data_IF_652909394874
#
_entry.id   IF_652909394874
#
_cell.length_a   1.000
_cell.length_b   1.000
_cell.length_c   1.000
_cell.angle_alpha   90.00
_cell.angle_beta   90.00
_cell.angle_gamma   90.00
#
_symmetry.space_group_name_H-M   'P 1'
#
loop_
_entity.id
_entity.type
_entity.pdbx_description
1 polymer ?
#
# COMPACT_ATOMS: atom_id res chain seq x y z
N UNK A 1 -3.51 -7.90 0.33
CA UNK A 1 -3.51 -9.43 0.16
C UNK A 1 -3.08 -10.30 -1.23
N UNK A 2 -2.84 -11.26 -1.42
CA UNK A 2 -2.91 -12.35 -2.41
C UNK A 2 -3.95 -13.25 -2.55
N UNK A 3 -4.45 -13.23 -3.43
CA UNK A 3 -5.56 -14.39 -3.75
C UNK A 3 -4.79 -15.38 -4.62
N UNK A 4 -4.52 -16.57 -4.92
CA UNK A 4 -4.88 -17.80 -5.74
C UNK A 4 -5.80 -18.50 -6.21
N UNK A 5 -5.98 -18.55 -7.68
CA UNK A 5 -7.24 -18.86 -7.89
C UNK A 5 -6.73 -20.49 -8.53
N UNK A 6 -7.06 -21.35 -7.76
CA UNK A 6 -6.90 -22.71 -8.93
C UNK A 6 -7.66 -23.94 -8.33
N UNK A 7 -7.97 -24.72 -9.27
CA UNK A 7 -8.58 -26.03 -9.40
C UNK A 7 -7.64 -27.35 -8.88
N UNK A 8 -6.26 -27.35 -8.68
CA UNK A 8 -4.94 -28.15 -8.67
C UNK A 8 -5.17 -28.34 -7.27
N UNK A 9 -4.89 -29.85 -6.64
CA UNK A 9 -5.38 -29.91 -5.30
C UNK A 9 -4.14 -29.93 -4.97
N UNK A 10 -3.11 -30.05 -6.00
CA UNK A 10 -1.24 -29.84 -5.25
C UNK A 10 -1.03 -28.27 -5.13
N UNK A 11 -1.09 -27.32 -5.61
CA UNK A 11 -1.30 -26.02 -5.47
C UNK A 11 -1.84 -25.57 -4.42
N UNK A 12 -3.23 -25.85 -4.17
CA UNK A 12 -3.90 -25.80 -2.95
C UNK A 12 -3.11 -26.20 -1.61
N UNK A 13 -2.80 -27.39 -1.47
CA UNK A 13 -2.08 -27.84 -0.69
C UNK A 13 -0.57 -27.02 -0.38
N UNK A 14 0.14 -26.85 -1.30
CA UNK A 14 1.66 -26.02 -1.08
C UNK A 14 1.06 -24.47 -0.85
N UNK A 15 0.09 -23.80 -1.14
CA UNK A 15 -0.54 -22.42 -0.77
C UNK A 15 -0.48 -22.46 0.26
N UNK A 16 -1.48 -23.60 1.00
CA UNK A 16 -2.14 -23.42 2.50
C UNK A 16 -0.84 -23.55 3.26
N UNK A 17 0.27 -24.50 3.28
CA UNK A 17 1.31 -24.91 3.81
C UNK A 17 2.33 -23.90 3.95
N UNK A 18 2.23 -23.10 2.79
CA UNK A 18 4.14 -22.10 2.90
C UNK A 18 3.21 -20.79 2.55
N UNK A 19 1.61 -20.43 3.47
CA UNK A 19 0.92 -19.33 2.97
C UNK A 19 1.89 -18.37 4.36
N UNK A 20 2.41 -18.39 5.04
CA UNK A 20 3.14 -17.65 6.05
C UNK A 20 4.61 -17.45 5.28
N UNK A 21 5.21 -18.45 4.81
CA UNK A 21 6.21 -17.35 4.15
C UNK A 21 6.18 -17.20 2.85
N UNK A 22 4.98 -17.10 2.17
CA UNK A 22 5.03 -16.35 0.98
C UNK A 22 4.47 -14.57 1.28
N UNK A 23 3.45 -14.38 2.01
CA UNK A 23 3.33 -13.70 2.63
C UNK A 23 4.58 -12.62 3.13
N UNK A 24 4.91 -13.17 4.05
CA UNK A 24 6.57 -12.71 4.12
C UNK A 24 7.27 -12.52 2.84
N UNK A 25 7.72 -13.39 1.60
CA UNK A 25 8.17 -12.94 0.30
C UNK A 25 7.69 -12.06 -0.22
N UNK A 26 6.38 -11.57 -0.17
CA UNK A 26 5.69 -11.29 -0.92
C UNK A 26 4.93 -9.71 -0.72
N UNK A 27 5.33 -9.39 0.57
CA UNK A 27 5.02 -8.32 1.59
C UNK A 27 3.47 -8.37 1.53
N UNK A 28 3.04 -9.45 1.77
CA UNK A 28 1.12 -9.68 1.46
C UNK A 28 1.03 -9.72 3.12
N UNK A 29 0.02 -8.91 3.78
CA UNK A 29 -1.05 -9.35 4.96
C UNK A 29 -1.12 -10.63 5.40
N UNK A 30 -1.51 -11.11 3.84
CA UNK A 30 -2.38 -12.77 3.58
C UNK A 30 -2.02 -13.16 2.16
N UNK A 31 -1.82 -14.83 2.23
CA UNK A 31 -2.21 -15.23 0.94
C UNK A 31 -2.92 -16.66 1.02
N UNK A 32 -4.11 -16.64 0.60
CA UNK A 32 -4.64 -17.40 0.81
C UNK A 32 -5.53 -18.03 -0.92
N UNK A 33 -5.96 -19.37 -0.99
CA UNK A 33 -6.65 -20.16 -2.06
C UNK A 33 -7.74 -20.28 -2.26
N UNK A 34 -8.15 -20.22 -3.50
CA UNK A 34 -9.67 -20.43 -3.55
C UNK A 34 -9.82 -20.90 -4.80
N UNK A 35 -11.14 -21.89 -4.79
CA UNK A 35 -11.24 -22.56 -6.49
C UNK A 35 -11.75 -21.49 -7.98
N UNK A 36 -12.72 -20.15 -7.03
CA UNK A 36 -12.88 -19.53 -8.26
C UNK A 36 -12.92 -17.97 -7.26
N UNK A 37 -12.04 -17.04 -7.83
CA UNK A 37 -12.01 -16.10 -7.52
C UNK A 37 -13.17 -14.49 -8.33
N UNK A 38 -14.03 -14.73 -6.57
CA UNK A 38 -15.62 -14.17 -6.98
C UNK A 38 -15.92 -12.84 -7.23
N UNK A 39 -14.31 -11.85 -7.21
CA UNK A 39 -14.66 -10.58 -7.23
C UNK A 39 -14.14 -10.35 -8.66
N UNK A 40 -14.21 -10.83 -9.45
CA UNK A 40 -14.25 -10.19 -11.11
C UNK A 40 -15.52 -9.44 -11.55
N UNK A 41 -14.87 -8.74 -12.16
CA UNK A 41 -15.82 -7.90 -12.17
C UNK A 41 -16.42 -8.14 -14.19
N UNK A 42 -17.50 -8.12 -14.73
CA UNK A 42 -17.41 -8.40 -15.75
C UNK A 42 -17.69 -7.44 -17.15
N UNK A 43 -16.68 -6.79 -17.52
CA UNK A 43 -17.06 -5.72 -18.63
C UNK A 43 -17.23 -5.89 -20.11
N UNK A 44 -18.15 -5.00 -20.65
CA UNK A 44 -18.64 -4.92 -22.10
C UNK A 44 -17.44 -4.60 -22.73
N UNK A 45 -17.45 -5.87 -24.19
CA UNK A 45 -16.51 -5.50 -25.30
C UNK A 45 -17.81 -5.81 -26.59
N UNK A 46 -18.13 -4.20 -27.16
CA UNK A 46 -18.95 -4.14 -27.95
C UNK A 46 -18.94 -4.61 -29.30
N UNK A 47 -19.62 -4.60 -30.52
CA UNK A 47 -19.80 -5.71 -31.21
C UNK A 47 -20.09 -4.40 -32.31
N UNK A 48 -19.22 -3.89 -33.01
CA UNK A 48 -19.31 -3.25 -33.97
C UNK A 48 -20.45 -3.59 -35.23
N UNK A 49 -20.15 -5.08 -35.31
CA UNK A 49 -20.74 -5.77 -36.75
C UNK A 49 -22.61 -5.92 -36.49
N UNK A 50 -22.73 -5.55 -34.87
CA UNK A 50 -24.13 -5.49 -34.38
C UNK A 50 -24.72 -4.22 -34.48
N UNK A 51 -24.00 -3.56 -33.42
CA UNK A 51 -24.28 -2.26 -32.88
C UNK A 51 -24.30 -1.45 -34.57
N UNK A 52 -23.82 -1.60 -35.25
CA UNK A 52 -23.24 -0.59 -36.75
C UNK A 52 -24.51 -0.55 -37.37
N UNK A 53 -25.02 -1.71 -37.97
CA UNK A 53 -26.42 -2.38 -38.25
C UNK A 53 -27.88 -1.74 -37.73
N UNK A 54 -27.68 -1.58 -36.04
CA UNK A 54 -28.80 -1.36 -35.17
C UNK A 54 -28.93 0.14 -35.24
N UNK A 55 -27.62 1.23 -34.84
CA UNK A 55 -28.14 2.18 -34.51
C UNK A 55 -27.06 3.17 -35.28
N UNK A 56 -26.63 2.61 -36.59
CA UNK A 56 -26.24 3.48 -38.05
C UNK A 56 -25.58 4.79 -37.07
N UNK A 57 -26.14 5.98 -37.08
CA UNK A 57 -25.27 7.36 -37.20
C UNK A 57 -24.75 7.01 -36.05
N UNK A 58 -25.12 6.53 -34.63
CA UNK A 58 -24.61 6.81 -33.25
C UNK A 58 -23.93 5.47 -33.34
N UNK A 59 -23.57 4.92 -33.81
CA UNK A 59 -22.98 3.10 -33.47
C UNK A 59 -21.93 3.76 -32.90
N UNK A 60 -20.72 4.89 -33.38
CA UNK A 60 -19.41 4.97 -32.53
C UNK A 60 -19.81 5.56 -31.35
N UNK A 61 -20.63 6.01 -31.11
CA UNK A 61 -20.77 6.83 -29.36
C UNK A 61 -21.62 5.66 -28.47
N UNK A 62 -21.97 4.89 -29.22
CA UNK A 62 -22.72 3.95 -28.45
C UNK A 62 -21.38 2.77 -28.16
N UNK A 63 -21.05 2.74 -29.13
CA UNK A 63 -19.21 2.05 -28.92
C UNK A 63 -18.37 2.21 -27.67
N UNK A 64 -18.41 3.86 -27.90
CA UNK A 64 -17.78 4.33 -26.70
C UNK A 64 -18.65 4.37 -25.31
N UNK A 65 -19.00 4.41 -25.41
CA UNK A 65 -20.39 4.48 -23.73
C UNK A 65 -20.43 2.91 -23.43
N UNK A 66 -20.09 2.09 -24.24
CA UNK A 66 -20.69 0.81 -23.82
C UNK A 66 -18.94 0.00 -23.26
N UNK A 67 -18.05 0.29 -24.40
CA UNK A 67 -16.63 -0.28 -23.88
C UNK A 67 -16.22 0.06 -22.36
N UNK A 68 -16.02 -1.17 -21.81
CA UNK A 68 -15.41 -1.22 -20.35
C UNK A 68 -16.46 -0.88 -19.31
N UNK A 69 -18.02 -0.57 -19.89
CA UNK A 69 -18.58 -0.71 -19.42
C UNK A 69 -19.15 -2.02 -18.37
N UNK A 70 -19.46 -2.01 -17.15
CA UNK A 70 -20.08 -3.34 -16.75
C UNK A 70 -21.55 -3.72 -16.82
N UNK A 71 -21.35 -5.44 -17.12
CA UNK A 71 -22.70 -5.89 -17.03
C UNK A 71 -24.07 -5.29 -16.63
N UNK A 72 -24.16 -4.67 -15.41
CA UNK A 72 -25.09 -4.20 -14.66
C UNK A 72 -25.54 -2.46 -15.28
N UNK A 73 -24.53 -2.09 -15.74
CA UNK A 73 -24.33 -0.82 -16.37
C UNK A 73 -25.42 -0.94 -17.74
N UNK A 74 -24.38 -2.09 -18.70
CA UNK A 74 -25.24 -2.12 -19.99
C UNK A 74 -26.59 -2.74 -20.00
N UNK A 75 -26.97 -3.32 -18.95
CA UNK A 75 -28.77 -4.14 -18.84
C UNK A 75 -29.45 -3.32 -18.21
N UNK A 76 -29.09 -2.04 -17.71
CA UNK A 76 -29.13 -0.85 -17.05
C UNK A 76 -29.74 -0.01 -18.60
N UNK A 77 -28.92 0.10 -19.59
CA UNK A 77 -29.17 0.96 -20.88
C UNK A 77 -28.18 1.90 -20.93
N UNK A 78 -27.96 2.15 -21.65
CA UNK A 78 -26.99 3.04 -21.90
C UNK A 78 -27.25 4.57 -22.60
N UNK A 79 -27.12 6.07 -21.99
CA UNK A 79 -27.50 7.25 -22.24
C UNK A 79 -26.38 8.03 -23.12
N UNK A 80 -26.65 8.46 -24.56
CA UNK A 80 -26.04 9.00 -25.37
C UNK A 80 -26.32 9.95 -26.15
N UNK A 81 -25.88 11.56 -24.94
CA UNK A 81 -26.57 12.36 -25.80
C UNK A 81 -27.99 12.73 -25.16
N UNK A 82 -28.56 12.08 -24.53
CA UNK A 82 -29.83 11.99 -24.07
C UNK A 82 -30.35 11.06 -24.59
N UNK A 83 -30.35 10.04 -25.63
CA UNK A 83 -31.06 9.40 -25.62
C UNK A 83 -30.38 7.99 -25.40
N UNK A 84 -31.38 6.92 -25.00
CA UNK A 84 -31.26 5.57 -24.39
C UNK A 84 -31.08 4.46 -25.12
N UNK A 85 -30.13 4.15 -25.05
CA UNK A 85 -30.03 2.66 -26.12
C UNK A 85 -29.42 1.46 -24.99
N UNK A 86 -31.05 0.37 -25.47
CA UNK A 86 -31.20 -0.69 -25.00
C UNK A 86 -30.10 -1.94 -26.00
N UNK A 87 -29.25 -2.30 -25.01
CA UNK A 87 -28.38 -3.57 -26.20
C UNK A 87 -29.15 -5.00 -26.17
N UNK A 88 -28.85 -5.47 -27.11
CA UNK A 88 -29.73 -6.78 -27.41
C UNK A 88 -28.26 -7.35 -27.13
N UNK A 89 -28.19 -9.00 -26.55
CA UNK A 89 -27.37 -10.14 -25.93
C UNK A 89 -26.12 -10.61 -27.07
N UNK A 90 -26.50 -10.32 -28.59
CA UNK A 90 -26.00 -10.34 -29.82
C UNK A 90 -24.49 -9.18 -29.95
N UNK A 91 -25.20 -7.70 -29.48
CA UNK A 91 -24.02 -6.52 -29.45
C UNK A 91 -23.44 -6.34 -28.46
N UNK A 92 -23.02 -7.27 -27.54
CA UNK A 92 -22.17 -7.09 -26.48
C UNK A 92 -21.11 -8.80 -25.95
N UNK A 93 -20.00 -8.61 -26.12
CA UNK A 93 -19.84 -9.49 -25.47
C UNK A 93 -19.08 -9.41 -24.01
N UNK A 94 -18.86 -10.13 -23.18
CA UNK A 94 -18.33 -10.34 -21.84
C UNK A 94 -17.15 -10.58 -21.25
N UNK A 95 -15.95 -9.74 -20.65
CA UNK A 95 -14.97 -10.06 -20.39
C UNK A 95 -14.63 -10.18 -18.83
N UNK A 96 -14.16 -11.05 -18.00
CA UNK A 96 -14.22 -11.08 -16.92
C UNK A 96 -12.88 -10.71 -16.52
N UNK A 97 -12.49 -9.80 -15.61
CA UNK A 97 -11.54 -8.81 -15.30
C UNK A 97 -11.49 -8.46 -13.88
N UNK A 98 -10.10 -8.39 -13.24
CA UNK A 98 -10.38 -7.90 -11.96
C UNK A 98 -10.50 -6.44 -11.88
N UNK A 99 -11.10 -6.36 -10.81
CA UNK A 99 -11.84 -4.76 -10.23
C UNK A 99 -10.78 -3.59 -10.27
N UNK A 100 -10.77 -2.43 -10.45
CA UNK A 100 -9.58 -1.73 -10.21
C UNK A 100 -9.02 -1.58 -8.45
N UNK A 101 -7.60 -2.12 -8.49
CA UNK A 101 -7.08 -2.00 -7.53
C UNK A 101 -6.34 -3.25 -7.36
N UNK A 102 -7.57 -4.17 -7.80
CA UNK A 102 -6.70 -5.62 -8.15
C UNK A 102 -5.77 -6.09 -9.08
N UNK A 103 -4.88 -6.60 -9.21
CA UNK A 103 -3.68 -7.08 -10.41
C UNK A 103 -3.87 -8.52 -10.64
N UNK A 104 -4.19 -9.10 -11.81
CA UNK A 104 -4.47 -10.39 -11.98
C UNK A 104 -3.55 -11.10 -12.97
N UNK A 105 -2.91 -12.09 -12.99
CA UNK A 105 -1.62 -12.75 -13.53
C UNK A 105 -2.17 -14.48 -13.30
N UNK A 106 -2.38 -14.62 -14.90
CA UNK A 106 -2.15 -16.27 -15.10
C UNK A 106 -0.96 -17.08 -14.76
N UNK A 107 -0.72 -18.41 -14.19
CA UNK A 107 0.31 -19.30 -14.25
C UNK A 107 0.07 -20.51 -14.69
N UNK A 108 1.42 -21.26 -15.32
CA UNK A 108 0.96 -22.42 -16.13
C UNK A 108 2.37 -23.13 -15.95
N UNK A 109 2.48 -24.24 -15.35
CA UNK A 109 3.50 -24.93 -14.17
C UNK A 109 3.92 -26.23 -14.75
N UNK A 110 4.51 -26.68 -14.93
CA UNK A 110 5.23 -28.27 -14.45
C UNK A 110 3.79 -28.80 -13.19
N UNK A 111 4.17 -27.93 -11.96
CA UNK A 111 3.49 -28.26 -10.87
C UNK A 111 1.91 -27.51 -10.48
N UNK A 112 1.25 -26.90 -11.70
CA UNK A 112 -0.32 -26.78 -11.75
C UNK A 112 -0.27 -25.45 -12.57
N UNK A 113 -1.61 -24.77 -12.49
CA UNK A 113 -2.18 -23.48 -13.35
C UNK A 113 -3.07 -23.09 -12.49
N UNK A 114 -3.51 -21.64 -12.77
CA UNK A 114 -4.43 -20.81 -12.01
C UNK A 114 -3.99 -19.83 -12.12
N UNK A 115 -4.52 -18.39 -11.25
CA UNK A 115 -4.38 -17.00 -11.80
C UNK A 115 -3.91 -16.62 -10.52
N UNK A 116 -2.99 -15.61 -9.87
CA UNK A 116 -2.85 -15.18 -8.83
C UNK A 116 -3.57 -13.59 -9.12
N UNK A 117 -4.35 -13.00 -8.05
CA UNK A 117 -5.03 -11.74 -8.07
C UNK A 117 -3.97 -11.03 -6.81
N UNK A 118 -3.79 -10.12 -6.81
CA UNK A 118 -2.69 -9.24 -5.27
C UNK A 118 -3.78 -7.88 -5.47
N UNK A 119 -4.24 -7.28 -4.24
CA UNK A 119 -4.45 -6.04 -3.97
C UNK A 119 -3.46 -4.83 -3.52
N UNK A 120 -3.84 -4.11 -4.55
CA UNK A 120 -3.00 -3.39 -5.27
C UNK A 120 -2.85 -2.12 -4.47
N UNK A 121 -4.36 -1.91 -3.74
CA UNK A 121 -5.02 -0.70 -3.28
C UNK A 121 -3.99 -0.33 -1.88
N UNK A 122 -3.48 1.08 -1.86
CA UNK A 122 -2.61 1.83 -0.70
C UNK A 122 -3.40 2.19 0.13
N UNK A 123 -3.78 1.70 1.04
CA UNK A 123 -5.28 2.74 2.18
C UNK A 123 -4.40 3.66 3.39
N UNK A 124 -4.76 4.27 3.87
CA UNK A 124 -4.33 5.62 4.96
C UNK A 124 -3.39 4.82 5.77
N UNK A 125 -4.39 3.70 6.28
CA UNK A 125 -3.46 2.63 7.15
C UNK A 125 -2.26 2.45 6.60
N UNK A 126 -2.20 1.80 5.34
CA UNK A 126 -0.75 0.98 4.75
C UNK A 126 0.39 2.39 4.37
N UNK A 127 -0.48 3.25 4.15
CA UNK A 127 0.57 4.52 3.72
C UNK A 127 0.96 4.79 5.23
N UNK A 128 0.05 5.01 5.89
CA UNK A 128 0.45 5.74 7.43
C UNK A 128 1.54 4.84 8.10
N UNK A 129 1.63 3.19 7.96
CA UNK A 129 2.17 1.97 8.27
C UNK A 129 3.56 2.15 7.58
N UNK A 130 3.58 2.72 6.25
CA UNK A 130 4.80 2.73 5.53
C UNK A 130 5.59 3.89 5.54
N UNK A 131 5.32 5.35 5.77
CA UNK A 131 5.81 6.41 6.46
C UNK A 131 6.27 6.47 7.64
N UNK A 132 6.11 5.38 8.62
CA UNK A 132 6.63 5.10 10.19
C UNK A 132 7.31 4.31 10.05
N UNK A 133 7.63 3.46 8.99
CA UNK A 133 8.94 2.58 8.81
C UNK A 133 9.88 3.30 7.76
N UNK A 134 9.47 3.84 7.36
CA UNK A 134 10.32 4.91 6.44
C UNK A 134 11.33 5.72 7.27
N UNK A 135 10.39 6.35 8.28
CA UNK A 135 11.10 7.26 9.73
C UNK A 135 12.37 6.42 10.05
N UNK A 136 11.54 5.27 10.60
CA UNK A 136 12.44 4.74 11.17
C UNK A 136 13.88 4.44 10.75
N UNK A 137 13.83 4.04 9.61
CA UNK A 137 14.73 3.38 8.65
C UNK A 137 15.80 4.46 8.88
N UNK A 138 15.28 6.00 9.03
CA UNK A 138 16.01 7.38 8.53
C UNK A 138 16.92 7.34 9.81
N UNK A 139 16.09 7.74 10.79
CA UNK A 139 16.35 7.58 12.25
C UNK A 139 17.34 6.28 12.45
N UNK A 140 17.31 5.25 12.46
CA UNK A 140 18.36 3.85 12.38
C UNK A 140 19.61 4.61 11.61
N UNK A 141 19.40 5.34 10.41
CA UNK A 141 20.72 5.53 9.40
C UNK A 141 21.49 6.65 10.10
N UNK A 142 20.68 7.75 10.76
CA UNK A 142 21.56 8.61 11.69
C UNK A 142 22.04 8.08 12.61
N UNK A 143 21.41 7.26 13.61
CA UNK A 143 21.98 6.90 14.49
C UNK A 143 23.10 5.92 14.61
N UNK A 144 23.65 5.13 13.40
CA UNK A 144 24.90 4.97 12.51
C UNK A 144 25.59 5.72 12.31
N UNK A 145 25.06 6.70 11.64
CA UNK A 145 26.13 8.42 11.43
C UNK A 145 26.66 8.89 12.75
N UNK A 146 26.06 8.76 14.14
CA UNK A 146 26.72 9.38 14.94
C UNK A 146 27.73 8.57 15.92
N UNK A 147 27.93 6.90 15.21
CA UNK A 147 28.25 5.80 16.02
C UNK A 147 27.69 5.62 17.58
N UNK A 148 26.07 5.38 17.16
CA UNK A 148 25.54 5.04 18.99
C UNK A 148 25.78 4.18 19.06
N UNK A 149 25.52 3.38 20.29
CA UNK A 149 25.16 2.09 20.29
C UNK A 149 23.95 1.63 20.47
N UNK A 150 23.53 0.59 20.06
CA UNK A 150 22.10 0.06 19.87
C UNK A 150 20.97 -0.04 20.84
N UNK A 151 21.25 0.33 22.27
CA UNK A 151 20.58 0.69 23.03
C UNK A 151 20.48 2.24 23.42
N UNK A 152 21.29 2.74 23.09
CA UNK A 152 21.47 4.17 23.34
C UNK A 152 20.35 5.07 23.19
N UNK A 153 19.79 6.34 24.44
CA UNK A 153 18.78 6.80 24.08
C UNK A 153 18.70 8.15 23.39
N UNK A 154 17.62 8.37 22.29
CA UNK A 154 18.24 9.92 21.67
C UNK A 154 16.53 10.52 22.16
N UNK A 155 17.12 11.86 21.78
CA UNK A 155 15.81 12.67 21.62
C UNK A 155 15.87 13.05 20.04
N UNK A 156 14.53 13.50 19.49
CA UNK A 156 14.49 13.02 18.23
C UNK A 156 13.16 14.15 17.74
N UNK A 157 13.85 14.67 16.74
CA UNK A 157 12.86 15.87 16.25
C UNK A 157 12.47 15.03 15.21
N UNK A 158 11.45 15.75 14.21
CA UNK A 158 10.40 15.41 13.23
C UNK A 158 9.70 16.36 12.57
N UNK A 159 9.84 16.95 11.82
CA UNK A 159 8.98 17.90 10.83
C UNK A 159 8.53 17.42 9.77
N UNK A 160 7.56 16.83 9.32
CA UNK A 160 7.05 16.56 7.88
C UNK A 160 6.54 17.88 7.48
N UNK A 161 6.93 17.95 6.44
CA UNK A 161 6.55 19.28 5.45
C UNK A 161 5.00 18.88 5.25
N UNK A 162 4.92 18.03 4.95
CA UNK A 162 2.71 17.66 4.81
C UNK A 162 2.13 17.09 5.50
N UNK A 163 1.24 17.83 5.86
CA UNK A 163 0.50 17.82 7.14
C UNK A 163 -0.68 16.69 6.90
N UNK A 164 -0.60 16.12 6.06
CA UNK A 164 -1.56 14.84 5.96
C UNK A 164 -0.53 13.54 6.52
N UNK A 165 0.61 13.72 5.84
CA UNK A 165 1.55 12.50 6.25
C UNK A 165 2.23 12.98 7.86
N UNK A 166 2.24 14.23 7.85
CA UNK A 166 2.44 14.39 9.90
C UNK A 166 1.52 13.60 10.13
N UNK A 167 0.40 13.44 10.44
CA UNK A 167 -0.62 12.98 11.09
C UNK A 167 -0.51 11.73 10.66
N UNK A 168 -0.04 10.78 9.67
CA UNK A 168 0.37 9.30 9.80
C UNK A 168 1.27 9.01 10.54
N UNK A 169 2.57 10.04 10.31
CA UNK A 169 3.62 9.56 11.44
C UNK A 169 3.35 9.42 12.94
N UNK A 170 2.64 10.24 13.46
CA UNK A 170 1.97 10.87 14.60
C UNK A 170 1.05 9.66 15.41
N UNK A 171 0.45 9.20 14.38
CA UNK A 171 -0.45 8.18 14.94
C UNK A 171 0.53 6.67 15.03
N UNK A 172 1.66 6.89 14.33
CA UNK A 172 2.68 5.57 15.01
C UNK A 172 3.75 6.13 15.77
N UNK A 173 3.61 7.19 16.24
CA UNK A 173 4.62 7.78 17.21
C UNK A 173 5.55 6.88 17.93
N UNK A 174 4.79 6.22 18.94
CA UNK A 174 5.23 5.08 20.05
C UNK A 174 5.81 4.30 18.95
N UNK A 175 5.39 3.34 17.73
CA UNK A 175 6.26 2.16 17.58
C UNK A 175 7.43 3.16 16.90
N UNK A 176 7.44 3.99 16.65
CA UNK A 176 9.12 4.80 15.84
C UNK A 176 9.55 5.34 17.33
N UNK A 177 9.30 5.35 18.02
CA UNK A 177 9.65 5.70 19.52
C UNK A 177 10.44 4.08 20.10
N UNK A 178 9.72 3.29 19.85
CA UNK A 178 10.20 2.09 20.44
C UNK A 178 11.52 1.55 19.43
N UNK A 179 10.93 1.60 18.10
CA UNK A 179 12.64 1.13 17.54
C UNK A 179 13.23 1.73 17.47
N UNK A 180 13.71 3.15 17.53
CA UNK A 180 14.45 4.14 17.52
C UNK A 180 14.97 4.63 18.47
N UNK A 181 14.91 3.81 19.84
CA UNK A 181 15.16 4.58 21.32
C UNK A 181 15.25 6.20 21.23
N UNK A 182 14.07 6.65 21.29
CA UNK A 182 13.51 7.91 21.09
C UNK A 182 12.76 8.05 22.33
N UNK A 183 14.01 8.83 23.58
CA UNK A 183 13.39 8.61 24.49
C UNK A 183 12.17 9.71 24.90
N UNK A 184 12.44 11.11 24.06
CA UNK A 184 11.79 12.48 23.77
C UNK A 184 11.92 12.83 22.94
N UNK A 185 10.72 13.22 22.56
CA UNK A 185 10.50 13.88 21.37
C UNK A 185 10.51 15.41 21.86
N UNK A 186 11.25 16.12 20.46
CA UNK A 186 11.38 17.78 20.84
C UNK A 186 11.36 18.83 19.48
N UNK A 187 10.90 19.74 19.71
CA UNK A 187 11.10 20.98 18.64
C UNK A 187 12.12 21.76 19.06
N UNK A 188 12.61 22.12 18.00
CA UNK A 188 13.67 23.81 18.27
C UNK A 188 14.63 23.98 17.33
N UNK A 189 15.27 24.50 17.01
CA UNK A 189 16.71 24.39 15.58
C UNK A 189 17.56 23.58 15.69
N UNK A 190 18.02 23.64 14.74
CA UNK A 190 18.76 22.31 13.95
C UNK A 190 20.08 22.69 15.29
N UNK A 191 20.68 23.71 15.91
CA UNK A 191 21.68 24.11 16.57
C UNK A 191 21.49 23.16 17.70
N UNK A 192 20.29 22.48 18.25
CA UNK A 192 20.02 22.00 19.55
C UNK A 192 19.89 20.43 19.46
N UNK A 193 20.15 19.75 18.47
CA UNK A 193 20.53 18.89 17.71
C UNK A 193 22.48 17.63 17.63
N UNK A 194 22.57 17.14 17.56
CA UNK A 194 23.75 16.34 17.10
C UNK A 194 23.88 16.33 15.94
N UNK A 195 22.78 15.83 15.10
CA UNK A 195 22.76 15.73 13.92
C UNK A 195 21.66 16.20 13.07
N UNK A 196 21.16 16.66 12.52
CA UNK A 196 19.84 17.44 11.27
C UNK A 196 20.00 17.01 9.79
N UNK A 197 19.08 16.27 9.91
CA UNK A 197 18.99 16.17 8.01
C UNK A 197 17.50 15.61 7.59
N UNK A 198 17.72 16.60 6.40
CA UNK A 198 16.71 16.68 5.63
C UNK A 198 16.38 15.23 4.69
N UNK A 199 15.60 14.62 4.69
CA UNK A 199 14.93 13.16 3.69
C UNK A 199 13.79 13.36 2.73
N UNK A 200 14.24 12.75 1.74
CA UNK A 200 12.93 12.68 0.92
C UNK A 200 12.01 11.20 1.21
N UNK A 201 11.40 10.99 2.04
CA UNK A 201 10.36 9.64 2.32
C UNK A 201 9.05 10.00 0.99
N UNK A 202 8.86 8.85 0.45
CA UNK A 202 7.75 8.80 -0.67
C UNK A 202 7.64 10.04 -1.52
N UNK A 203 8.39 10.76 -1.44
CA UNK A 203 8.12 12.34 -2.46
C UNK A 203 7.95 13.37 -1.13
N UNK A 204 7.68 13.42 0.04
CA UNK A 204 7.49 13.87 1.11
C UNK A 204 8.74 14.06 1.97
N UNK A 205 8.88 15.54 1.64
CA UNK A 205 9.93 16.37 2.39
C UNK A 205 9.63 16.01 4.38
N UNK A 206 10.94 15.26 4.55
CA UNK A 206 10.79 14.91 6.50
C UNK A 206 12.06 15.45 6.66
N UNK A 207 12.16 16.15 7.79
CA UNK A 207 13.62 17.13 8.54
C UNK A 207 13.42 16.14 9.81
N UNK A 208 14.82 15.39 10.15
CA UNK A 208 15.28 14.56 11.21
C UNK A 208 16.36 15.34 12.63
N UNK A 209 15.76 15.70 13.27
CA UNK A 209 17.20 15.70 14.33
C UNK A 209 17.18 14.84 15.08
N UNK A 210 18.26 14.59 15.20
CA UNK A 210 18.82 13.32 16.34
C UNK A 210 19.64 14.24 17.52
N UNK A 211 19.91 13.98 18.62
CA UNK A 211 20.34 14.12 20.03
C UNK A 211 20.90 12.85 20.38
N UNK A 212 22.16 12.67 21.05
CA UNK A 212 21.98 12.02 22.38
C UNK A 212 21.48 12.57 23.64
N UNK A 213 20.85 11.68 24.30
CA UNK A 213 20.27 11.63 25.69
C UNK A 213 21.80 11.71 27.17
N UNK A 214 22.40 12.70 27.14
CA UNK A 214 23.49 12.33 28.15
C UNK A 214 22.96 11.44 29.52
N UNK A 215 23.66 9.89 29.79
CA UNK A 215 23.39 9.39 30.98
C UNK A 215 23.21 10.18 32.00
N UNK A 216 22.38 10.62 32.95
CA UNK A 216 22.59 10.48 34.39
C UNK A 216 23.40 10.54 35.11
N UNK A 217 24.65 10.64 34.95
CA UNK A 217 25.90 10.87 35.53
C UNK A 217 26.89 11.89 36.14
N UNK A 218 25.37 13.05 36.62
CA UNK A 218 26.26 13.79 37.27
C UNK A 218 24.95 13.93 38.65
N UNK A 219 24.79 13.12 39.55
CA UNK A 219 24.47 13.35 40.55
C UNK A 219 25.48 13.49 41.47
N UNK A 220 25.85 14.80 41.81
CA UNK A 220 26.67 14.92 43.23
C UNK A 220 26.80 14.13 44.54
N UNK A 221 28.04 13.47 44.62
CA UNK A 221 28.39 12.87 45.60
C UNK A 221 28.43 13.98 46.74
N UNK A 222 27.76 14.13 47.49
CA UNK A 222 28.31 15.18 48.87
C UNK A 222 29.24 14.88 49.53
N UNK A 223 30.07 15.47 49.12
CA UNK A 223 31.79 15.56 50.04
C UNK A 223 31.68 15.76 51.17
N UNK A 224 31.66 14.33 52.20
CA UNK A 224 31.33 13.41 53.43
C UNK A 224 32.78 14.45 54.37
N UNK A 225 32.99 15.53 54.47
CA UNK A 225 33.94 16.18 55.51
C UNK A 225 33.86 15.56 56.63
N UNK A 226 35.66 14.96 56.64
CA UNK A 226 35.96 14.44 57.62
C UNK A 226 36.11 14.87 58.98
N UNK A 227 36.09 14.29 59.83
CA UNK A 227 35.49 14.90 61.92
C UNK A 227 36.90 15.24 61.97
#
# INVERSE_FOLDING_TARGET
>A
RVVVESDDPAVREAVESLSDLFAERVNAREVAVVERFDELVERAEPKMSEIGPAFGGDSQKVMEAVEGATRDEVEAGVEVEGERYDLDESMVEYRAEPPEGISGAEFDGSTGSGSVYVDTRLTDELESEGYARDVVRRVQEMRKQLDLDVEEPIRTRLDVADERVAGFVDDHREFVAEETRTAEWADGDDAAFDLVEQWDVEGVEVTIGVKRVEGAEDAETPDAESA
#
